data_IF_923350579394
#
_entry.id   IF_923350579394
#
_cell.length_a   1.000
_cell.length_b   1.000
_cell.length_c   1.000
_cell.angle_alpha   90.00
_cell.angle_beta   90.00
_cell.angle_gamma   90.00
#
_symmetry.space_group_name_H-M   'P 1'
#
loop_
_entity.id
_entity.type
_entity.pdbx_description
1 polymer ?
#
# COMPACT_ATOMS: atom_id res chain seq x y z
N UNK A 1 7.82 -18.09 19.90
CA UNK A 1 6.66 -16.71 18.83
C UNK A 1 7.04 -16.00 18.78
N UNK A 2 8.26 -16.47 17.00
CA UNK A 2 9.13 -15.59 16.97
C UNK A 2 8.96 -15.22 15.24
N UNK A 3 7.54 -16.44 14.49
CA UNK A 3 7.38 -16.16 13.73
C UNK A 3 6.24 -14.42 12.88
N UNK A 4 5.90 -14.15 14.19
CA UNK A 4 5.26 -13.02 14.08
C UNK A 4 5.74 -11.97 13.82
N UNK A 5 7.61 -11.54 14.74
CA UNK A 5 7.86 -10.33 14.85
C UNK A 5 9.12 -10.55 13.36
N UNK A 6 9.18 -11.30 12.79
CA UNK A 6 10.07 -11.67 11.85
C UNK A 6 8.86 -10.69 10.42
N UNK A 7 7.72 -11.53 10.50
CA UNK A 7 6.94 -10.87 9.47
C UNK A 7 6.50 -9.51 9.63
N UNK A 8 6.15 -8.96 10.37
CA UNK A 8 6.24 -7.58 11.16
C UNK A 8 7.12 -6.41 10.68
N UNK A 9 8.24 -6.94 11.14
CA UNK A 9 9.60 -6.20 10.80
C UNK A 9 9.64 -6.38 8.89
N UNK A 10 10.01 -7.23 7.85
CA UNK A 10 9.43 -7.64 6.60
C UNK A 10 8.21 -6.48 5.78
N UNK A 11 7.31 -6.07 6.65
CA UNK A 11 6.76 -5.55 6.12
C UNK A 11 6.63 -4.36 6.66
N UNK A 12 7.27 -3.95 7.54
CA UNK A 12 7.56 -2.62 8.49
C UNK A 12 8.80 -1.57 6.87
N UNK A 13 9.92 -2.70 6.79
CA UNK A 13 10.63 -2.43 5.76
C UNK A 13 9.88 -2.24 4.17
N UNK A 14 9.34 -3.02 3.85
CA UNK A 14 8.65 -2.77 2.74
C UNK A 14 7.32 -1.48 3.02
N UNK A 15 7.44 -1.31 3.91
CA UNK A 15 6.34 0.04 4.07
C UNK A 15 7.20 1.15 3.87
N UNK A 16 8.29 1.25 4.59
CA UNK A 16 9.94 2.10 4.18
C UNK A 16 9.70 2.86 3.25
N UNK A 17 10.03 1.71 2.76
CA UNK A 17 10.85 1.85 0.79
C UNK A 17 9.19 2.30 0.42
N UNK A 18 7.98 1.53 0.08
CA UNK A 18 7.13 2.17 -0.08
C UNK A 18 6.57 3.55 -0.22
N UNK A 19 6.99 4.16 1.30
CA UNK A 19 6.66 5.83 1.17
C UNK A 19 7.89 6.43 0.94
N UNK A 20 9.46 5.63 0.76
CA UNK A 20 10.19 7.13 0.09
C UNK A 20 10.55 6.98 -1.17
N UNK A 21 9.97 6.18 -2.02
CA UNK A 21 9.92 6.13 -3.37
C UNK A 21 8.21 6.26 -3.90
N UNK A 22 7.43 6.33 -3.59
CA UNK A 22 6.06 6.62 -4.43
C UNK A 22 4.88 6.99 -3.21
N UNK A 23 4.81 7.83 -2.22
CA UNK A 23 4.30 8.19 -1.42
C UNK A 23 4.26 9.93 -2.09
N UNK A 24 3.12 10.57 -2.39
CA UNK A 24 3.37 11.91 -2.95
C UNK A 24 2.95 12.46 -1.82
N UNK A 25 3.15 12.18 -0.18
CA UNK A 25 2.14 13.44 0.75
C UNK A 25 1.51 13.54 1.24
N UNK A 26 0.64 12.24 0.54
CA UNK A 26 -1.15 12.66 0.54
C UNK A 26 -1.65 10.77 1.14
N UNK A 27 -0.75 9.77 0.93
CA UNK A 27 -1.35 8.36 0.65
C UNK A 27 -0.39 7.31 2.11
N UNK A 28 -0.06 8.02 2.50
CA UNK A 28 0.84 7.11 3.58
C UNK A 28 -0.41 6.43 4.88
N UNK A 29 -1.46 6.99 5.16
CA UNK A 29 -2.30 6.13 5.67
C UNK A 29 -2.91 4.80 4.94
N UNK A 30 -3.27 5.32 3.36
CA UNK A 30 -3.65 3.92 2.55
C UNK A 30 -2.71 3.09 2.73
N UNK A 31 -2.02 3.33 2.46
CA UNK A 31 -0.51 2.59 1.87
C UNK A 31 0.05 1.66 3.56
N UNK A 32 -0.12 2.42 5.01
CA UNK A 32 0.21 1.81 6.41
C UNK A 32 -1.05 0.78 5.87
N UNK A 33 -2.31 0.95 5.42
CA UNK A 33 -3.57 0.15 5.55
C UNK A 33 -3.82 -0.97 5.14
N UNK A 34 -3.04 -1.23 3.49
CA UNK A 34 -2.84 -1.70 2.73
C UNK A 34 -2.15 -3.47 3.26
N UNK A 35 -0.19 -2.31 3.82
CA UNK A 35 0.61 -3.10 4.27
C UNK A 35 -0.10 -3.90 5.02
N UNK A 36 -0.71 -3.70 6.30
CA UNK A 36 -0.77 -4.36 7.62
C UNK A 36 -2.15 -5.28 7.29
N UNK A 37 -2.90 -4.72 6.14
CA UNK A 37 -4.47 -5.79 5.95
C UNK A 37 -3.95 -7.32 5.22
N UNK A 38 -2.79 -6.97 3.93
CA UNK A 38 -2.43 -7.39 3.11
C UNK A 38 -1.37 -8.36 3.40
N UNK A 39 -1.41 -10.28 3.61
CA UNK A 39 -0.41 -10.61 3.63
C UNK A 39 1.64 -10.08 3.06
N UNK A 40 2.31 -10.55 3.67
CA UNK A 40 3.69 -10.25 3.34
C UNK A 40 4.17 -10.67 1.84
N UNK A 41 3.36 -12.19 1.21
CA UNK A 41 3.94 -12.56 -0.13
C UNK A 41 2.87 -11.47 -0.80
N UNK A 42 1.80 -11.08 -0.40
CA UNK A 42 1.30 -10.37 -1.76
C UNK A 42 1.39 -9.07 -1.85
N UNK A 43 2.00 -8.09 -0.64
CA UNK A 43 2.84 -7.10 -0.38
C UNK A 43 3.71 -7.28 -1.58
N UNK A 44 4.83 -8.34 -1.13
CA UNK A 44 6.36 -8.73 -2.43
C UNK A 44 5.75 -8.94 -3.46
N UNK A 45 4.69 -9.03 -4.23
CA UNK A 45 4.04 -9.62 -5.13
C UNK A 45 3.82 -8.17 -5.61
N UNK A 46 3.16 -7.36 -5.12
CA UNK A 46 2.94 -5.61 -5.60
C UNK A 46 4.03 -4.93 -5.70
N UNK A 47 4.81 -5.09 -5.07
CA UNK A 47 5.80 -4.16 -4.74
C UNK A 47 7.37 -5.00 -5.84
N UNK A 48 7.22 -6.33 -6.16
CA UNK A 48 7.73 -6.30 -7.98
C UNK A 48 7.21 -5.69 -8.67
N UNK A 49 5.81 -5.74 -9.36
CA UNK A 49 5.24 -5.71 -10.38
C UNK A 49 5.31 -4.17 -10.37
N UNK A 50 5.07 -3.26 -8.67
CA UNK A 50 5.63 -1.44 -9.22
C UNK A 50 6.37 -1.48 -9.64
N UNK A 51 8.06 -1.92 -9.70
CA UNK A 51 9.16 -1.77 -9.51
C UNK A 51 9.42 -2.12 -11.07
N UNK A 52 8.35 -2.78 -11.87
CA UNK A 52 8.67 -3.36 -13.30
C UNK A 52 8.15 -1.89 -13.97
N UNK A 53 6.20 -1.70 -12.68
CA UNK A 53 5.90 -0.89 -13.85
C UNK A 53 6.14 0.82 -13.77
N UNK A 54 7.05 1.03 -12.79
CA UNK A 54 7.42 2.46 -12.55
C UNK A 54 8.85 2.30 -13.03
N UNK A 55 10.06 1.18 -13.74
CA UNK A 55 11.14 0.99 -14.16
C UNK A 55 10.80 2.31 -15.04
N UNK A 56 11.38 3.49 -15.02
CA UNK A 56 11.33 5.01 -15.89
C UNK A 56 10.15 5.88 -15.94
N UNK A 57 9.72 5.18 -15.10
CA UNK A 57 8.23 6.54 -14.67
C UNK A 57 9.16 7.53 -13.81
N UNK A 58 9.43 8.93 -14.09
CA UNK A 58 9.99 9.45 -13.07
C UNK A 58 9.10 10.77 -12.06
N UNK A 59 7.85 10.42 -12.42
CA UNK A 59 7.00 11.59 -11.60
C UNK A 59 6.55 10.70 -10.29
N UNK A 60 6.93 11.52 -9.24
CA UNK A 60 5.94 10.68 -8.06
C UNK A 60 5.06 10.85 -7.87
N UNK A 61 4.16 11.41 -8.71
CA UNK A 61 2.46 11.53 -8.82
C UNK A 61 2.10 10.00 -9.29
N UNK A 62 2.86 9.88 -10.59
CA UNK A 62 2.95 8.71 -11.37
C UNK A 62 2.85 7.14 -10.28
N UNK A 63 4.02 7.42 -9.87
CA UNK A 63 4.43 6.45 -9.02
C UNK A 63 3.54 5.89 -8.05
N UNK A 64 3.27 6.82 -7.50
CA UNK A 64 1.90 7.16 -6.17
C UNK A 64 0.82 6.64 -6.77
N UNK A 65 0.42 6.91 -7.87
CA UNK A 65 -0.96 6.14 -8.48
C UNK A 65 -0.78 4.98 -9.15
N UNK A 66 0.19 4.62 -9.58
CA UNK A 66 0.65 3.17 -10.11
C UNK A 66 0.56 2.00 -8.72
N UNK A 67 1.26 2.63 -7.53
CA UNK A 67 0.96 2.10 -6.54
C UNK A 67 -0.38 1.88 -5.71
N UNK A 68 -1.04 3.21 -5.84
CA UNK A 68 -2.46 2.77 -5.25
C UNK A 68 -3.20 1.83 -5.52
N UNK A 69 -2.87 1.68 -7.20
CA UNK A 69 -4.20 0.71 -8.11
C UNK A 69 -3.98 -0.08 -8.25
N UNK A 70 -1.91 -0.69 -7.54
CA UNK A 70 -1.70 -2.07 -7.51
C UNK A 70 -1.98 -2.86 -6.13
N UNK A 71 -1.73 -2.03 -4.74
CA UNK A 71 -2.65 -2.21 -3.69
C UNK A 71 -4.11 -2.62 -3.90
N UNK A 72 -4.72 -1.62 -4.72
CA UNK A 72 -6.66 -1.70 -4.51
C UNK A 72 -6.62 -3.51 -4.79
N UNK A 73 -6.13 -3.06 -6.06
CA UNK A 73 -6.61 -4.46 -6.91
C UNK A 73 -5.86 -5.95 -6.48
N UNK A 74 -4.65 -5.72 -5.54
CA UNK A 74 -4.79 -6.72 -5.12
C UNK A 74 -5.19 -7.17 -3.95
N UNK A 75 -5.79 -6.08 -2.84
CA UNK A 75 -6.83 -6.02 -1.93
C UNK A 75 -8.44 -6.44 -2.47
N UNK A 76 -8.80 -6.00 -3.37
CA UNK A 76 -10.24 -6.49 -4.33
C UNK A 76 -9.58 -8.31 -4.17
N UNK A 77 -8.77 -8.22 -5.08
CA UNK A 77 -8.45 -10.11 -4.90
C UNK A 77 -8.31 -10.88 -4.21
N UNK A 78 -8.10 -10.16 -2.84
CA UNK A 78 -7.89 -11.08 -1.52
C UNK A 78 -9.49 -10.76 -1.11
N UNK A 79 -10.90 -9.99 -1.59
CA UNK A 79 -11.91 -9.50 -0.55
C UNK A 79 -11.64 -8.67 -0.02
N UNK A 80 -10.66 -7.73 0.21
CA UNK A 80 -10.25 -6.61 1.07
C UNK A 80 -10.37 -5.60 0.63
N UNK A 81 -11.91 -5.12 1.35
CA UNK A 81 -11.88 -3.17 0.86
C UNK A 81 -10.97 -2.46 1.38
N UNK A 82 -9.88 -1.83 1.38
CA UNK A 82 -9.10 -1.11 1.10
C UNK A 82 -10.09 0.54 0.99
N UNK A 83 -11.28 0.38 2.01
CA UNK A 83 -11.88 1.84 2.18
C UNK A 83 -10.93 2.77 3.31
N UNK A 84 -10.68 4.32 2.38
CA UNK A 84 -10.07 5.54 2.96
C UNK A 84 -11.44 5.89 3.58
N UNK A 85 -11.73 5.25 4.85
CA UNK A 85 -13.10 6.10 5.53
C UNK A 85 -12.42 7.84 5.69
N UNK A 86 -13.12 8.31 5.25
CA UNK A 86 -12.94 9.90 5.26
C UNK A 86 -14.29 9.60 6.19
N UNK A 87 -14.23 10.68 7.47
CA UNK A 87 -14.61 10.48 8.52
C UNK A 87 -16.60 11.68 7.82
N UNK A 88 -16.84 11.34 7.08
CA UNK A 88 -18.06 11.89 7.14
C UNK A 88 -18.84 12.29 8.04
N UNK A 89 -18.49 13.52 8.42
CA UNK A 89 -18.99 14.31 9.19
C UNK A 89 -20.71 14.22 9.50
N UNK A 90 -21.31 13.32 9.82
CA UNK A 90 -22.83 13.00 9.83
C UNK A 90 -23.48 14.21 9.66
N UNK A 91 -23.74 14.67 8.40
CA UNK A 91 -24.76 15.91 8.42
C UNK A 91 -26.44 15.37 8.87
N UNK A 92 -26.51 16.03 10.33
CA UNK A 92 -27.92 15.98 10.57
C UNK A 92 -28.65 16.64 10.29
N UNK A 93 -30.00 15.93 9.09
CA UNK A 93 -30.80 16.88 8.57
C UNK A 93 -31.94 16.05 8.55
#
# INVERSE_FOLDING_TARGET
>A
MEACQAELNEKTKLLKVLLENYDDGRRKSFFCIAVNLLELPDVKRVMARLTEETQGEASPKGKAEAAARLFQAMAEKRGIALQLRKKTKAATS
#
